data_IF_937815281439
#
_entry.id   IF_937815281439
#
_cell.length_a   1.000
_cell.length_b   1.000
_cell.length_c   1.000
_cell.angle_alpha   90.00
_cell.angle_beta   90.00
_cell.angle_gamma   90.00
#
_symmetry.space_group_name_H-M   'P 1'
#
loop_
_entity.id
_entity.type
_entity.pdbx_description
1 polymer ?
#
# COMPACT_ATOMS: atom_id res chain seq x y z
N UNK A 1 5.45 3.54 13.47
CA UNK A 1 4.30 2.88 12.49
C UNK A 1 5.36 2.22 11.22
N UNK A 2 4.93 1.37 10.50
CA UNK A 2 5.80 0.55 9.74
C UNK A 2 5.50 0.14 8.29
N UNK A 3 5.97 -0.40 7.80
CA UNK A 3 6.06 -1.05 6.34
C UNK A 3 4.87 -1.04 5.87
N UNK A 4 4.18 -0.61 5.23
CA UNK A 4 3.01 -0.32 4.02
C UNK A 4 3.44 -1.66 3.24
N UNK A 5 2.24 -2.56 2.47
CA UNK A 5 1.84 -3.12 1.33
C UNK A 5 0.57 -2.60 1.09
N UNK A 6 0.68 -2.01 -0.21
CA UNK A 6 -0.69 -1.68 -1.07
C UNK A 6 -1.05 -1.92 -2.59
N UNK A 7 -2.13 -2.95 -2.30
CA UNK A 7 -2.69 -3.73 -3.66
C UNK A 7 -4.00 -3.37 -3.94
N UNK A 8 -4.21 -3.95 -5.49
CA UNK A 8 -5.46 -3.63 -5.79
C UNK A 8 -5.93 -4.71 -5.57
N UNK A 9 -7.39 -5.33 -5.19
CA UNK A 9 -8.11 -6.87 -4.59
C UNK A 9 -7.77 -6.35 -5.99
N UNK A 10 -8.31 -6.40 -7.16
CA UNK A 10 -8.55 -7.75 -8.78
C UNK A 10 -7.64 -7.19 -9.30
N UNK A 11 -6.04 -7.20 -9.15
CA UNK A 11 -5.32 -7.22 -10.31
C UNK A 11 -4.74 -8.35 -11.06
N UNK A 12 -5.25 -8.41 -12.30
CA UNK A 12 -5.42 -9.29 -13.22
C UNK A 12 -3.79 -9.57 -13.60
N UNK A 13 -2.42 -8.96 -13.25
CA UNK A 13 -1.29 -9.27 -13.41
C UNK A 13 -0.59 -9.87 -12.46
N UNK A 14 -1.02 -9.03 -10.93
CA UNK A 14 -0.15 -9.29 -9.57
C UNK A 14 -1.58 -10.29 -9.23
N UNK A 15 -1.68 -11.00 -8.78
CA UNK A 15 -2.38 -11.99 -7.67
C UNK A 15 -2.43 -11.39 -6.88
N UNK A 16 -3.52 -11.05 -5.46
CA UNK A 16 -3.36 -10.69 -4.19
C UNK A 16 -2.74 -11.70 -3.13
N UNK A 17 -2.74 -12.77 -3.89
CA UNK A 17 -1.56 -14.34 -2.97
C UNK A 17 -0.45 -13.26 -2.85
N UNK A 18 0.10 -13.01 -3.61
CA UNK A 18 1.45 -12.79 -3.37
C UNK A 18 1.75 -11.47 -2.64
N UNK A 19 0.68 -10.18 -2.91
CA UNK A 19 1.28 -9.16 -1.46
C UNK A 19 0.69 -9.84 -0.19
N UNK A 20 -0.43 -10.75 -0.02
CA UNK A 20 -0.44 -11.41 1.40
C UNK A 20 0.71 -12.30 2.15
N UNK A 21 0.96 -12.98 0.61
CA UNK A 21 2.60 -13.74 1.37
C UNK A 21 3.76 -12.56 1.69
N UNK A 22 3.58 -11.82 0.95
CA UNK A 22 4.82 -10.75 1.27
C UNK A 22 4.49 -9.89 2.99
N UNK A 23 3.21 -9.99 2.83
CA UNK A 23 2.44 -8.95 4.48
C UNK A 23 3.32 -10.26 5.34
N UNK A 24 2.77 -11.86 5.26
CA UNK A 24 3.41 -12.76 6.22
C UNK A 24 4.62 -12.79 6.30
N UNK A 25 5.65 -12.87 5.05
CA UNK A 25 7.05 -12.31 5.64
C UNK A 25 7.53 -11.51 6.49
N UNK A 26 6.98 -9.96 6.25
CA UNK A 26 7.69 -9.00 6.98
C UNK A 26 6.81 -9.05 8.27
N UNK A 27 7.50 -8.92 9.35
CA UNK A 27 6.50 -9.10 10.46
C UNK A 27 6.66 -7.36 10.80
N UNK A 28 5.06 -6.93 11.10
CA UNK A 28 4.52 -5.45 11.54
C UNK A 28 4.22 -4.74 10.51
N UNK A 29 4.41 -5.26 9.08
CA UNK A 29 3.22 -4.98 7.75
C UNK A 29 2.30 -4.82 8.24
N UNK A 30 1.60 -3.85 7.14
CA UNK A 30 0.36 -3.67 6.99
C UNK A 30 0.11 -3.83 5.52
N UNK A 31 -0.84 -4.96 4.99
CA UNK A 31 -1.11 -5.14 3.70
C UNK A 31 -2.83 -3.83 3.93
N UNK A 32 -3.14 -3.30 2.66
CA UNK A 32 -3.85 -2.33 2.43
C UNK A 32 -4.60 -2.87 1.25
N UNK A 33 -5.74 -3.20 1.11
CA UNK A 33 -6.23 -3.73 0.05
C UNK A 33 -7.12 -2.48 -0.67
N UNK A 34 -6.93 -2.14 -1.88
CA UNK A 34 -7.52 -0.75 -2.28
C UNK A 34 -8.73 -2.00 -3.39
N UNK A 35 -10.16 -1.21 -3.74
CA UNK A 35 -10.93 -1.86 -4.26
C UNK A 35 -10.90 -1.20 -5.50
N UNK A 36 -10.49 -2.31 -6.98
CA UNK A 36 -10.51 -1.68 -8.29
C UNK A 36 -9.05 -3.12 -8.93
N UNK A 37 -9.08 -3.31 -9.83
CA UNK A 37 -8.54 -4.07 -10.84
C UNK A 37 -7.14 -3.52 -11.77
N UNK A 38 -6.99 -2.07 -11.31
CA UNK A 38 -6.14 -1.45 -11.90
C UNK A 38 -4.23 -1.70 -11.35
N UNK A 39 -3.73 -2.57 -12.11
CA UNK A 39 -1.85 -2.62 -11.43
C UNK A 39 -1.25 -1.35 -11.62
N UNK A 40 -1.55 -0.27 -11.96
CA UNK A 40 -1.09 1.27 -12.27
C UNK A 40 -2.50 2.22 -12.31
N UNK A 41 -2.45 2.41 -10.79
CA UNK A 41 -3.46 3.31 -10.27
C UNK A 41 -3.43 4.43 -10.76
N UNK A 42 -4.80 4.87 -11.54
CA UNK A 42 -4.77 6.47 -11.92
C UNK A 42 -5.57 7.07 -11.26
N UNK A 43 -5.54 9.05 -11.57
CA UNK A 43 -5.99 9.70 -10.49
C UNK A 43 -7.62 9.84 -10.62
N UNK A 44 -8.14 9.48 -11.54
CA UNK A 44 -9.65 9.57 -11.65
C UNK A 44 -10.31 7.82 -11.03
N UNK A 45 -9.42 7.38 -10.44
CA UNK A 45 -9.93 5.53 -9.94
C UNK A 45 -10.38 6.47 -8.30
N UNK A 46 -11.86 5.72 -8.06
CA UNK A 46 -12.07 5.52 -6.41
C UNK A 46 -11.27 5.26 -5.43
N UNK A 47 -10.27 4.83 -5.87
CA UNK A 47 -9.42 3.82 -4.73
C UNK A 47 -7.98 4.91 -4.71
N UNK A 48 -8.07 5.83 -5.70
CA UNK A 48 -6.87 6.65 -5.72
C UNK A 48 -6.95 7.79 -4.08
N UNK A 49 -7.66 7.95 -4.01
CA UNK A 49 -7.67 8.89 -2.34
C UNK A 49 -7.18 8.30 -1.75
N UNK A 50 -7.86 6.93 -1.24
CA UNK A 50 -7.26 5.92 -0.80
C UNK A 50 -5.05 5.28 -0.36
N UNK A 51 -5.36 5.30 -1.79
CA UNK A 51 -3.45 5.12 -1.99
C UNK A 51 -3.19 6.19 -1.75
N UNK A 52 -3.40 7.25 -2.04
CA UNK A 52 -2.56 8.93 -1.64
C UNK A 52 -2.50 8.35 0.04
N UNK A 53 -3.76 8.32 0.73
CA UNK A 53 -3.41 8.27 2.42
C UNK A 53 -3.04 7.61 2.78
N UNK A 54 -2.67 6.08 2.20
CA UNK A 54 -1.24 5.28 2.71
C UNK A 54 -0.41 5.70 2.55
N UNK A 55 0.28 6.59 0.84
CA UNK A 55 1.18 6.75 1.08
C UNK A 55 1.93 7.53 1.91
N UNK A 56 1.02 9.02 2.13
CA UNK A 56 1.36 9.74 3.07
C UNK A 56 1.57 9.36 4.50
N UNK A 57 1.02 8.33 4.11
CA UNK A 57 1.20 7.80 5.83
C UNK A 57 2.59 7.22 5.73
N UNK A 58 2.85 6.48 4.96
CA UNK A 58 4.21 5.64 4.88
C UNK A 58 5.43 7.09 5.08
N UNK A 59 5.55 8.16 3.82
CA UNK A 59 6.21 9.09 3.76
C UNK A 59 6.11 10.01 5.11
N UNK A 60 5.16 10.17 5.86
CA UNK A 60 5.65 11.13 7.11
C UNK A 60 6.30 10.43 8.32
N UNK A 61 7.02 9.06 7.93
CA UNK A 61 7.36 8.63 8.96
C UNK A 61 9.33 9.18 9.02
N UNK A 62 9.70 9.72 7.86
CA UNK A 62 10.78 10.64 7.48
C UNK A 62 10.87 12.01 8.25
N UNK A 63 9.92 12.94 8.56
CA UNK A 63 9.90 13.86 9.61
C UNK A 63 9.84 13.60 11.54
N UNK A 64 10.78 13.14 11.61
CA UNK A 64 11.27 12.76 12.68
C UNK A 64 12.94 13.44 13.22
N UNK A 65 12.71 14.49 13.69
CA UNK A 65 13.40 15.44 14.15
C UNK A 65 14.62 14.66 14.78
N UNK A 66 14.38 13.61 15.60
CA UNK A 66 15.77 12.95 16.06
C UNK A 66 16.55 11.95 14.95
N UNK A 67 16.28 11.78 14.13
CA UNK A 67 17.60 11.03 12.86
C UNK A 67 17.93 12.05 12.02
N UNK A 68 17.78 13.13 12.36
CA UNK A 68 18.98 14.14 11.61
C UNK A 68 20.79 14.36 12.41
#
# INVERSE_FOLDING_TARGET
MGLGIVHSRDDPRVPVSEATELAALIPGSRLVLLDGRNHLLTADEPAWPAFLAELHAFLAVDEDPARG
#
